data_IF_484391709250
#
_entry.id   IF_484391709250
#
_cell.length_a   1.000
_cell.length_b   1.000
_cell.length_c   1.000
_cell.angle_alpha   90.00
_cell.angle_beta   90.00
_cell.angle_gamma   90.00
#
_symmetry.space_group_name_H-M   'P 1'
#
loop_
_entity.id
_entity.type
_entity.pdbx_description
1 polymer ?
#
# COMPACT_ATOMS: atom_id res chain seq x y z
N UNK A 1 -11.89 -21.16 10.25
CA UNK A 1 -10.44 -21.56 9.33
C UNK A 1 -10.74 -20.79 7.92
N UNK A 2 -9.76 -19.86 6.99
CA UNK A 2 -10.24 -19.11 6.29
C UNK A 2 -9.58 -20.23 5.07
N UNK A 3 -10.32 -20.08 3.88
CA UNK A 3 -9.59 -20.09 2.78
C UNK A 3 -10.22 -19.12 1.66
N UNK A 4 -9.43 -18.28 0.63
CA UNK A 4 -9.98 -18.08 -0.06
C UNK A 4 -8.87 -18.05 -1.88
N UNK A 5 -9.70 -18.19 -2.75
CA UNK A 5 -9.26 -17.83 -3.72
C UNK A 5 -8.86 -16.71 -4.42
N UNK A 6 -7.56 -16.55 -5.28
CA UNK A 6 -7.25 -14.68 -5.68
C UNK A 6 -8.24 -14.16 -6.12
N UNK A 7 -8.62 -13.48 -5.57
CA UNK A 7 -10.37 -12.82 -6.28
C UNK A 7 -9.89 -12.01 -7.99
N UNK A 8 -10.46 -12.71 -9.15
CA UNK A 8 -10.41 -12.20 -10.63
C UNK A 8 -10.54 -10.50 -10.43
N UNK A 9 -11.00 -9.77 -9.75
CA UNK A 9 -11.57 -8.74 -9.75
C UNK A 9 -10.53 -7.99 -8.68
N UNK A 10 -10.57 -6.39 -8.15
CA UNK A 10 -10.18 -5.82 -7.24
C UNK A 10 -11.50 -5.56 -6.42
N UNK A 11 -11.46 -5.99 -4.98
CA UNK A 11 -12.44 -5.64 -3.78
C UNK A 11 -12.68 -3.93 -3.68
N UNK A 12 -11.39 -3.09 -3.71
CA UNK A 12 -11.81 -2.07 -3.38
C UNK A 12 -10.18 -0.88 -3.89
N UNK A 13 -10.51 0.13 -3.40
CA UNK A 13 -9.27 1.01 -4.11
C UNK A 13 -9.06 1.27 -2.65
N UNK A 14 -7.96 1.56 -2.17
CA UNK A 14 -6.96 2.13 -0.36
C UNK A 14 -7.65 3.43 -0.92
N UNK A 15 -7.10 4.14 -0.17
CA UNK A 15 -7.04 6.12 0.50
C UNK A 15 -5.94 6.17 -0.73
N UNK A 16 -4.69 5.80 -0.66
CA UNK A 16 -3.85 5.92 -1.30
C UNK A 16 -4.30 6.17 -3.01
N UNK A 17 -4.49 5.22 -3.68
CA UNK A 17 -5.17 4.74 -4.64
C UNK A 17 -5.03 3.49 -5.32
N UNK A 18 -4.31 2.12 -4.53
CA UNK A 18 -3.91 0.93 -5.22
C UNK A 18 -5.20 -0.11 -5.18
N UNK A 19 -5.23 -0.40 -5.96
CA UNK A 19 -7.16 -1.61 -6.03
C UNK A 19 -6.46 -3.05 -5.29
N UNK A 20 -6.96 -2.97 -4.13
CA UNK A 20 -6.64 -3.90 -3.46
C UNK A 20 -7.83 -4.98 -3.53
N UNK A 21 -7.36 -6.37 -3.37
CA UNK A 21 -7.59 -7.79 -3.24
C UNK A 21 -7.88 -7.96 -1.64
N UNK A 22 -9.10 -8.19 -1.53
CA UNK A 22 -8.90 -8.78 0.24
C UNK A 22 -8.66 -10.44 0.16
N UNK A 23 -7.47 -10.80 0.85
CA UNK A 23 -6.94 -11.91 1.22
C UNK A 23 -7.44 -12.33 2.26
N UNK A 24 -6.96 -12.16 3.58
CA UNK A 24 -7.32 -12.90 4.98
C UNK A 24 -7.81 -11.62 5.46
N UNK A 25 -8.86 -12.12 5.89
CA UNK A 25 -9.02 -11.37 7.45
C UNK A 25 -8.91 -11.70 8.99
N UNK A 26 -8.50 -11.48 9.81
CA UNK A 26 -8.40 -11.75 11.31
C UNK A 26 -8.43 -11.19 12.57
N UNK A 27 -8.06 -11.48 13.47
CA UNK A 27 -9.03 -10.91 14.52
C UNK A 27 -7.34 -10.20 14.84
N UNK A 28 -6.08 -9.88 14.33
CA UNK A 28 -5.12 -9.47 15.05
C UNK A 28 -4.28 -9.12 13.83
N UNK A 29 -4.67 -8.81 12.37
CA UNK A 29 -3.81 -8.63 11.38
C UNK A 29 -5.01 -9.23 9.70
N UNK A 30 -5.04 -8.39 9.09
CA UNK A 30 -5.63 -8.69 7.65
C UNK A 30 -4.16 -8.51 6.55
N UNK A 31 -4.51 -9.74 5.74
CA UNK A 31 -4.08 -9.57 4.33
C UNK A 31 -4.72 -9.17 3.04
N UNK A 32 -3.98 -8.51 2.43
CA UNK A 32 -4.27 -7.34 1.09
C UNK A 32 -3.47 -7.92 -0.12
N UNK A 33 -3.51 -7.98 -1.24
CA UNK A 33 -3.20 -7.42 -2.61
C UNK A 33 -3.31 -6.34 -3.15
N UNK A 34 -2.26 -5.47 -3.20
CA UNK A 34 -1.84 -4.30 -4.00
C UNK A 34 -1.71 -4.79 -5.53
N UNK A 35 -2.02 -3.76 -6.36
CA UNK A 35 -2.04 -3.80 -7.81
C UNK A 35 -1.73 -1.44 -7.51
N UNK A 36 -0.52 -1.39 -8.11
CA UNK A 36 -0.43 -0.04 -8.52
C UNK A 36 -0.67 -0.13 -10.13
N UNK A 37 -1.52 0.33 -11.13
CA UNK A 37 -1.29 0.51 -12.14
C UNK A 37 0.55 1.07 -12.94
N UNK A 38 0.11 0.72 -14.13
CA UNK A 38 1.45 1.33 -14.79
C UNK A 38 1.80 2.66 -14.90
N UNK A 39 2.95 2.89 -14.21
CA UNK A 39 2.77 4.81 -14.24
C UNK A 39 2.10 5.78 -12.96
N UNK A 40 1.36 4.91 -12.11
CA UNK A 40 0.13 5.44 -11.44
C UNK A 40 1.13 6.12 -10.06
N UNK A 41 1.15 7.29 -10.06
CA UNK A 41 1.26 7.81 -8.99
C UNK A 41 0.21 8.41 -7.55
N UNK A 42 0.78 7.31 -6.38
CA UNK A 42 -0.45 7.07 -5.66
C UNK A 42 -0.80 8.49 -4.22
N UNK A 43 -1.36 9.02 -3.35
CA UNK A 43 -1.46 10.10 -2.77
C UNK A 43 -0.44 9.77 -1.52
N UNK A 44 -0.10 10.14 -0.75
CA UNK A 44 0.75 10.34 0.09
C UNK A 44 -0.36 9.99 1.57
N UNK A 45 0.03 9.28 2.28
CA UNK A 45 -0.87 8.76 3.40
C UNK A 45 -0.07 8.75 4.93
N UNK A 46 -0.92 8.96 5.95
CA UNK A 46 -0.11 8.64 7.29
C UNK A 46 -1.36 7.87 7.87
N UNK A 47 -0.97 6.59 8.68
CA UNK A 47 -1.72 5.82 9.48
C UNK A 47 -2.04 6.02 11.34
N UNK A 48 -3.02 6.22 11.38
CA UNK A 48 -3.17 6.88 13.13
C UNK A 48 -3.12 5.72 13.94
N UNK A 49 -3.16 4.13 13.68
CA UNK A 49 -3.05 3.18 14.09
C UNK A 49 -2.37 1.55 13.44
N UNK A 50 -2.67 1.96 12.56
CA UNK A 50 -2.41 1.06 11.82
C UNK A 50 -0.59 0.24 11.10
N UNK A 51 0.23 -0.43 11.62
CA UNK A 51 1.02 -0.59 10.77
C UNK A 51 1.08 -1.66 9.54
N UNK A 52 2.25 -1.67 9.03
CA UNK A 52 2.00 -2.79 7.73
C UNK A 52 3.54 -2.94 7.11
N UNK A 53 3.64 -4.80 6.91
CA UNK A 53 4.42 -5.55 6.13
C UNK A 53 4.21 -4.99 4.90
N UNK A 54 5.17 -5.22 3.91
CA UNK A 54 4.78 -5.36 2.36
C UNK A 54 6.12 -6.18 1.75
N UNK A 55 5.55 -6.77 0.90
CA UNK A 55 6.39 -7.56 0.44
C UNK A 55 5.93 -7.82 -1.27
N UNK A 56 7.20 -7.40 -1.80
CA UNK A 56 6.89 -7.24 -3.54
C UNK A 56 7.18 -8.19 -4.35
N UNK A 57 5.41 -8.52 -5.07
CA UNK A 57 5.94 -9.49 -6.07
C UNK A 57 6.19 -9.17 -7.20
N UNK A 58 5.72 -8.64 -7.56
CA UNK A 58 6.32 -8.40 -9.40
C UNK A 58 6.28 -6.79 -9.46
N UNK A 59 6.75 -6.12 -10.74
CA UNK A 59 6.61 -4.82 -11.66
C UNK A 59 8.09 -4.27 -10.30
N UNK A 60 8.06 -2.29 -10.76
CA UNK A 60 8.80 -1.88 -10.14
C UNK A 60 8.45 -0.53 -9.77
N UNK A 61 8.96 -0.32 -8.34
CA UNK A 61 8.38 1.21 -8.21
C UNK A 61 9.63 1.94 -7.23
N UNK A 62 9.07 2.95 -6.41
CA UNK A 62 9.43 3.88 -5.30
C UNK A 62 8.56 4.02 -4.13
N UNK A 63 9.08 3.67 -2.72
CA UNK A 63 7.97 4.28 -1.95
C UNK A 63 8.95 5.44 -1.54
N UNK A 64 8.67 6.36 -1.02
CA UNK A 64 9.22 7.49 -0.03
C UNK A 64 8.30 6.98 1.23
N UNK A 65 9.21 7.70 2.31
CA UNK A 65 8.95 7.36 3.79
C UNK A 65 9.62 8.11 4.63
N UNK A 66 8.59 8.90 6.04
CA UNK A 66 8.89 10.14 6.29
C UNK A 66 8.13 9.43 7.60
N UNK A 67 9.46 9.58 8.62
CA UNK A 67 8.74 9.74 10.75
C UNK A 67 9.62 10.87 11.33
N UNK A 68 9.99 10.54 12.49
CA UNK A 68 10.49 11.50 13.19
C UNK A 68 11.76 11.66 13.01
N UNK A 69 12.63 10.97 12.65
CA UNK A 69 14.18 10.23 12.84
C UNK A 69 15.01 10.37 11.34
N UNK A 70 13.76 9.85 10.34
CA UNK A 70 14.60 9.40 9.41
C UNK A 70 13.07 9.71 7.57
N UNK A 71 13.63 9.94 6.83
CA UNK A 71 13.24 10.35 5.50
C UNK A 71 14.39 10.07 4.69
N UNK A 72 13.57 8.80 3.39
CA UNK A 72 13.75 8.15 2.57
C UNK A 72 13.18 7.88 1.51
N UNK A 73 13.63 7.71 0.50
CA UNK A 73 12.90 6.64 -0.82
C UNK A 73 13.83 5.86 -1.28
N UNK A 74 12.43 4.08 -1.11
CA UNK A 74 13.19 3.17 -1.81
C UNK A 74 12.71 2.53 -2.97
N UNK A 75 13.27 1.68 -3.66
CA UNK A 75 13.40 1.17 -5.05
C UNK A 75 12.45 -0.08 -4.57
N UNK A 76 11.46 -0.56 -5.14
CA UNK A 76 10.52 -1.65 -4.65
C UNK A 76 10.55 -2.38 -6.16
N UNK A 77 10.90 -3.60 -6.21
CA UNK A 77 11.59 -4.51 -6.93
C UNK A 77 10.72 -6.54 -6.50
N UNK A 78 10.62 -6.65 -6.80
CA UNK A 78 10.15 -7.86 -6.63
C UNK A 78 11.21 -8.39 -5.79
N UNK A 79 10.74 -9.53 -4.81
CA UNK A 79 11.25 -9.92 -3.19
C UNK A 79 11.90 -8.84 -2.21
N UNK A 80 11.48 -7.77 -2.70
CA UNK A 80 11.55 -6.61 -1.65
C UNK A 80 10.79 -6.61 -0.51
N UNK A 81 11.11 -6.53 0.84
CA UNK A 81 10.29 -6.67 2.01
C UNK A 81 10.52 -5.05 2.66
N UNK A 82 9.88 -4.46 2.85
CA UNK A 82 9.40 -2.78 4.01
C UNK A 82 8.82 -3.12 4.93
N UNK A 83 8.79 -2.56 5.82
CA UNK A 83 7.77 -2.18 6.28
C UNK A 83 7.33 -0.40 6.77
N UNK A 84 6.01 -0.53 7.71
CA UNK A 84 5.41 0.91 7.65
C UNK A 84 4.97 0.89 9.05
N UNK A 85 5.73 1.54 9.97
CA UNK A 85 5.31 1.82 10.94
C UNK A 85 4.52 2.36 11.75
N UNK A 86 3.90 2.55 12.47
CA UNK A 86 2.09 3.59 13.04
C UNK A 86 2.73 4.93 13.07
N UNK A 87 2.48 6.15 11.80
CA UNK A 87 2.94 7.80 12.14
C UNK A 87 3.60 7.54 11.22
N UNK A 88 4.17 6.56 10.24
CA UNK A 88 5.18 6.81 9.27
C UNK A 88 4.32 7.56 8.06
N UNK A 89 4.92 9.01 7.85
CA UNK A 89 4.00 9.19 6.43
C UNK A 89 4.76 8.86 5.06
N UNK A 90 4.17 8.29 4.04
CA UNK A 90 4.68 7.22 3.25
C UNK A 90 3.60 7.72 1.69
N UNK A 91 4.50 7.63 0.53
CA UNK A 91 4.03 7.65 -0.72
C UNK A 91 5.07 6.48 -1.91
N UNK A 92 3.77 5.79 -2.72
CA UNK A 92 4.35 5.34 -3.61
C UNK A 92 4.00 5.38 -4.88
N UNK A 93 4.65 4.71 -5.98
CA UNK A 93 4.24 4.99 -7.16
C UNK A 93 5.37 3.73 -8.05
N UNK A 94 4.06 3.36 -9.26
CA UNK A 94 4.64 1.95 -9.91
C UNK A 94 5.69 3.29 -11.28
N UNK A 95 6.91 2.93 -11.27
CA UNK A 95 7.53 2.95 -12.61
C UNK A 95 8.00 2.23 -13.72
N UNK A 96 7.54 0.95 -13.60
CA UNK A 96 7.18 -0.03 -14.56
C UNK A 96 6.70 -0.07 -15.72
N UNK A 97 6.63 -0.56 -16.88
CA UNK A 97 5.08 -0.58 -17.91
C UNK A 97 4.51 -1.89 -17.56
N UNK A 98 4.94 -2.68 -16.54
CA UNK A 98 3.83 -3.61 -15.88
C UNK A 98 3.62 -2.95 -14.40
N UNK A 99 2.38 -3.54 -13.88
CA UNK A 99 1.55 -2.87 -12.50
C UNK A 99 2.54 -3.70 -11.64
N UNK A 100 3.02 -2.58 -10.09
CA UNK A 100 3.51 -3.19 -9.15
C UNK A 100 2.71 -3.98 -8.66
N UNK A 101 2.84 -4.88 -7.99
CA UNK A 101 2.01 -6.00 -7.03
C UNK A 101 2.39 -6.44 -5.51
N UNK A 102 1.75 -6.19 -4.66
CA UNK A 102 2.81 -6.58 -3.77
C UNK A 102 1.16 -7.26 -2.43
N UNK A 103 1.69 -8.15 -1.34
CA UNK A 103 1.31 -8.63 -0.28
C UNK A 103 1.61 -7.36 0.61
N UNK A 104 0.40 -6.85 1.49
CA UNK A 104 0.59 -6.32 2.41
C UNK A 104 -0.20 -6.46 4.21
N UNK A 105 0.23 -7.09 4.56
CA UNK A 105 -0.12 -7.43 5.92
C UNK A 105 -0.60 -6.17 6.96
N UNK A 106 -1.56 -6.04 7.77
CA UNK A 106 -2.12 -4.91 8.10
C UNK A 106 -1.98 -5.56 9.79
N UNK A 107 -1.33 -4.98 10.75
CA UNK A 107 -1.44 -5.21 12.29
C UNK A 107 -2.10 -3.58 12.85
N UNK A 108 -3.27 -3.43 13.74
CA UNK A 108 -4.04 -4.56 13.80
C UNK A 108 -5.08 -4.08 12.52
N UNK A 109 -6.09 -5.49 12.34
CA UNK A 109 -6.96 -5.21 10.84
C UNK A 109 -7.52 -3.95 10.01
N UNK A 110 -7.63 -3.79 9.05
CA UNK A 110 -7.77 -2.13 8.84
C UNK A 110 -9.45 -2.05 9.54
N UNK A 111 -9.34 -0.73 10.24
CA UNK A 111 -10.83 -0.53 10.36
C UNK A 111 -11.34 0.33 10.01
N UNK A 112 -10.88 0.84 8.71
CA UNK A 112 -11.54 1.92 7.26
C UNK A 112 -11.02 2.77 6.98
N UNK A 113 -11.32 3.53 5.75
CA UNK A 113 -10.96 4.36 5.49
C UNK A 113 -10.43 5.70 6.21
N UNK A 114 -10.74 5.98 7.32
CA UNK A 114 -10.77 6.80 8.47
C UNK A 114 -9.07 6.87 9.08
N UNK A 115 -8.96 5.37 8.95
CA UNK A 115 -7.79 5.23 9.25
C UNK A 115 -6.35 6.15 8.89
N UNK A 116 -6.34 6.37 7.58
CA UNK A 116 -5.47 7.26 6.58
C UNK A 116 -5.55 8.61 6.32
N UNK A 117 -4.72 9.28 6.68
CA UNK A 117 -5.12 10.73 6.65
C UNK A 117 -4.30 10.82 5.51
N UNK A 118 -5.22 11.62 4.50
CA UNK A 118 -4.36 12.20 2.66
C UNK A 118 -3.14 13.55 3.23
N UNK A 119 -1.81 13.47 2.92
CA UNK A 119 -1.42 14.62 3.03
C UNK A 119 -0.43 14.91 2.04
N UNK A 120 0.40 15.82 1.86
CA UNK A 120 1.66 16.53 0.51
C UNK A 120 2.81 15.36 0.48
N UNK A 121 2.87 14.82 -0.26
CA UNK A 121 4.51 14.11 -0.43
C UNK A 121 5.10 14.41 -1.77
N UNK A 122 6.05 14.07 -2.02
CA UNK A 122 7.08 13.99 -2.34
C UNK A 122 6.64 13.88 -4.51
N UNK A 123 5.80 13.55 -4.71
CA UNK A 123 4.88 13.19 -6.06
C UNK A 123 3.94 13.85 -6.30
N UNK A 124 3.71 14.27 -7.38
CA UNK A 124 1.96 14.50 -7.71
C UNK A 124 1.22 13.72 -7.92
N UNK A 125 0.09 12.59 -7.21
CA UNK A 125 -0.63 12.24 -7.51
C UNK A 125 -1.42 12.36 -9.03
N UNK A 126 -1.29 10.76 -9.16
CA UNK A 126 -1.87 10.55 -10.52
C UNK A 126 -3.14 9.81 -10.16
N UNK A 127 -3.04 8.99 -8.93
CA UNK A 127 -4.14 7.85 -8.77
C UNK A 127 -5.75 8.12 -9.23
N UNK A 128 -6.91 8.12 -9.42
CA UNK A 128 -8.07 8.42 -9.64
C UNK A 128 -8.77 8.61 -8.28
N UNK A 129 -9.59 9.33 -8.00
CA UNK A 129 -10.04 9.61 -6.49
C UNK A 129 -11.30 8.11 -6.50
N UNK A 130 -11.37 8.53 -5.61
CA UNK A 130 -12.79 7.07 -5.16
C UNK A 130 -12.61 5.89 -5.97
N UNK A 131 -13.62 5.10 -6.13
CA UNK A 131 -13.85 3.36 -6.64
C UNK A 131 -15.11 3.26 -7.20
#
# INVERSE_FOLDING_TARGET
MQTRPFPSAPDARSPAGAEIRYLIEGETGNMIHSTVPAGQVNRATVHATVSEFWHVLSGQGQIWRRDDTAEGTTVLTAGVTIDIPVGTAFQYRCTSADPLQFLCISMPPWPGDQEATVLEGPWKPTAPEGW
#
